data_IF_665839890627
#
_entry.id   IF_665839890627
#
_cell.length_a   1.000
_cell.length_b   1.000
_cell.length_c   1.000
_cell.angle_alpha   90.00
_cell.angle_beta   90.00
_cell.angle_gamma   90.00
#
_symmetry.space_group_name_H-M   'P 1'
#
loop_
_entity.id
_entity.type
_entity.pdbx_description
1 polymer ?
#
# COMPACT_ATOMS: atom_id res chain seq x y z
N UNK A 1 -22.64 10.32 9.13
CA UNK A 1 -22.56 8.75 8.34
C UNK A 1 -21.45 9.44 7.10
N UNK A 2 -20.53 9.26 6.69
CA UNK A 2 -19.49 10.21 5.60
C UNK A 2 -20.05 10.01 4.88
N UNK A 3 -19.83 11.16 3.57
CA UNK A 3 -20.90 11.03 2.63
C UNK A 3 -19.73 11.46 1.39
N UNK A 4 -19.63 11.09 0.55
CA UNK A 4 -18.81 10.93 -1.17
C UNK A 4 -19.43 11.61 -2.07
N UNK A 5 -18.48 12.76 -2.74
CA UNK A 5 -18.87 12.93 -4.15
C UNK A 5 -17.61 12.93 -5.31
N UNK A 6 -17.58 13.56 -6.16
CA UNK A 6 -16.30 14.08 -7.39
C UNK A 6 -16.65 15.57 -6.73
N UNK A 7 -15.32 16.08 -7.38
CA UNK A 7 -15.26 17.80 -8.20
C UNK A 7 -14.02 17.04 -9.23
N UNK A 8 -14.51 18.62 -10.13
CA UNK A 8 -13.12 18.58 -10.79
C UNK A 8 -12.00 18.94 -10.34
N UNK A 9 -10.65 18.71 -10.72
CA UNK A 9 -9.35 18.64 -10.04
C UNK A 9 -9.19 20.68 -9.94
N UNK A 10 -8.82 20.85 -9.29
CA UNK A 10 -8.24 22.42 -8.60
C UNK A 10 -9.79 23.19 -8.80
N UNK A 11 -10.46 22.88 -8.80
CA UNK A 11 -11.70 23.52 -8.04
C UNK A 11 -11.75 23.62 -6.92
N UNK A 12 -12.61 24.82 -6.45
CA UNK A 12 -13.09 24.91 -4.94
C UNK A 12 -14.31 23.54 -4.35
N UNK A 13 -14.35 23.68 -3.16
CA UNK A 13 -15.11 22.09 -2.51
C UNK A 13 -16.59 22.34 -3.16
N UNK A 14 -16.79 21.78 -4.48
CA UNK A 14 -17.97 21.74 -5.07
C UNK A 14 -18.09 20.10 -5.81
N UNK A 15 -19.33 19.48 -5.14
CA UNK A 15 -19.62 18.21 -5.60
C UNK A 15 -20.37 18.26 -6.66
N UNK A 16 -19.73 17.12 -7.97
CA UNK A 16 -20.35 17.00 -9.09
C UNK A 16 -21.40 16.11 -8.58
N UNK A 17 -22.59 16.64 -8.80
CA UNK A 17 -23.57 15.62 -8.43
C UNK A 17 -24.39 15.45 -6.86
N UNK A 18 -24.74 14.80 -6.45
CA UNK A 18 -25.70 14.52 -5.07
C UNK A 18 -24.42 13.29 -3.84
N UNK A 19 -24.86 14.48 -3.04
CA UNK A 19 -23.50 13.36 -2.27
C UNK A 19 -24.53 11.82 -1.93
N UNK A 20 -23.48 10.95 -1.45
CA UNK A 20 -23.94 9.83 -1.46
C UNK A 20 -23.20 8.56 -0.03
N UNK A 21 -23.97 8.22 0.65
CA UNK A 21 -23.01 7.85 1.95
C UNK A 21 -22.54 6.24 1.46
N UNK A 22 -22.72 5.70 0.23
CA UNK A 22 -21.88 5.01 -0.53
C UNK A 22 -21.24 5.23 -1.19
N UNK A 23 -19.74 5.23 -1.25
CA UNK A 23 -18.54 5.57 -1.72
C UNK A 23 -18.51 4.79 -3.37
N UNK A 24 -18.79 4.38 -3.72
CA UNK A 24 -18.80 3.17 -5.05
C UNK A 24 -18.88 3.87 -6.23
N UNK A 25 -20.05 4.92 -6.12
CA UNK A 25 -20.38 5.41 -7.19
C UNK A 25 -18.82 6.57 -7.58
N UNK A 26 -18.29 7.23 -6.68
CA UNK A 26 -17.53 8.27 -6.94
C UNK A 26 -16.30 7.54 -7.34
N UNK A 27 -16.15 6.72 -6.36
CA UNK A 27 -14.36 5.56 -6.24
C UNK A 27 -14.63 5.63 -8.21
N UNK A 28 -15.96 4.92 -8.65
CA UNK A 28 -16.50 4.75 -10.13
C UNK A 28 -15.75 6.23 -11.33
N UNK A 29 -16.09 6.83 -10.68
CA UNK A 29 -15.30 8.06 -11.40
C UNK A 29 -14.07 7.93 -11.59
N UNK A 30 -13.59 8.15 -10.27
CA UNK A 30 -12.24 8.94 -9.83
C UNK A 30 -11.28 7.61 -10.58
N UNK A 31 -11.90 6.39 -10.68
CA UNK A 31 -10.57 5.52 -11.35
C UNK A 31 -10.61 5.73 -12.61
N UNK A 32 -11.19 6.19 -13.67
CA UNK A 32 -11.49 6.44 -15.16
C UNK A 32 -11.42 7.95 -15.54
N UNK A 33 -11.83 8.84 -14.91
CA UNK A 33 -11.69 10.29 -15.66
C UNK A 33 -10.28 10.99 -14.86
N UNK A 34 -9.80 11.57 -15.41
CA UNK A 34 -8.16 12.44 -15.22
C UNK A 34 -8.64 13.76 -14.02
N UNK A 35 -9.39 13.91 -14.31
CA UNK A 35 -9.88 15.26 -13.76
C UNK A 35 -10.97 15.70 -12.99
N UNK A 36 -10.67 14.60 -12.13
CA UNK A 36 -11.88 14.45 -11.09
C UNK A 36 -10.70 13.98 -9.44
N UNK A 37 -11.66 15.07 -7.94
CA UNK A 37 -10.87 14.13 -7.24
C UNK A 37 -11.97 13.85 -6.52
N UNK A 38 -11.57 13.42 -5.75
CA UNK A 38 -12.48 12.28 -4.65
C UNK A 38 -12.89 13.68 -3.44
N UNK A 39 -13.85 13.94 -3.15
CA UNK A 39 -14.56 14.40 -2.16
C UNK A 39 -15.36 13.47 -0.78
N UNK A 40 -14.65 14.06 0.02
CA UNK A 40 -15.27 13.14 1.35
C UNK A 40 -15.70 14.62 2.59
N UNK A 41 -16.88 14.47 3.00
CA UNK A 41 -17.64 15.25 4.15
C UNK A 41 -18.28 14.48 4.99
N UNK A 42 -17.69 14.91 6.47
CA UNK A 42 -18.53 14.20 7.51
C UNK A 42 -19.66 15.57 8.02
N UNK A 43 -20.76 15.42 8.13
CA UNK A 43 -21.48 16.10 8.37
C UNK A 43 -21.79 16.28 9.94
N UNK A 44 -21.60 15.27 10.98
CA UNK A 44 -21.53 15.54 12.03
C UNK A 44 -20.56 15.79 12.56
N UNK A 45 -19.52 16.48 11.68
CA UNK A 45 -17.91 16.97 12.39
C UNK A 45 -17.72 18.50 11.44
N UNK A 46 -18.86 18.18 10.60
CA UNK A 46 -18.49 19.17 9.34
C UNK A 46 -17.10 19.11 8.88
N UNK A 47 -16.45 18.15 8.96
CA UNK A 47 -14.83 18.18 8.46
C UNK A 47 -15.37 17.38 6.55
N UNK A 48 -14.98 18.46 5.57
CA UNK A 48 -14.79 18.24 4.26
C UNK A 48 -13.62 18.35 4.10
N UNK A 49 -13.48 17.22 2.96
CA UNK A 49 -11.53 17.04 2.51
C UNK A 49 -11.64 17.20 0.71
N UNK A 50 -10.56 17.39 0.48
CA UNK A 50 -10.74 17.33 -1.22
C UNK A 50 -9.75 16.10 -0.95
N UNK A 51 -9.94 15.42 -1.64
CA UNK A 51 -8.44 14.01 -1.76
C UNK A 51 -7.83 14.23 -3.19
N UNK A 52 -7.26 14.94 -3.67
CA UNK A 52 -6.50 15.21 -4.66
C UNK A 52 -6.29 13.52 -5.38
N UNK A 53 -6.31 13.55 -6.65
CA UNK A 53 -6.24 11.99 -7.06
C UNK A 53 -4.50 12.18 -7.99
N UNK A 54 -3.55 11.32 -7.68
CA UNK A 54 -2.21 11.63 -8.82
C UNK A 54 -2.25 11.05 -10.03
N UNK A 55 -1.55 11.30 -10.75
CA UNK A 55 -1.30 10.33 -12.11
C UNK A 55 -0.38 9.40 -11.63
N UNK A 56 0.05 8.58 -12.46
CA UNK A 56 1.20 7.57 -12.53
C UNK A 56 2.46 8.23 -12.56
N UNK A 57 2.25 8.90 -13.97
CA UNK A 57 3.39 9.82 -14.05
C UNK A 57 4.18 10.88 -12.74
N UNK A 58 3.61 11.59 -12.57
CA UNK A 58 3.31 12.50 -11.12
C UNK A 58 4.26 11.23 -9.67
N UNK A 59 3.57 10.39 -9.89
CA UNK A 59 3.99 9.33 -8.85
C UNK A 59 5.25 8.29 -8.85
N UNK A 60 5.56 8.35 -10.21
CA UNK A 60 6.43 7.67 -10.71
C UNK A 60 7.58 8.93 -10.66
N UNK A 61 7.89 10.53 -11.36
CA UNK A 61 8.58 11.02 -10.90
C UNK A 61 8.60 11.88 -9.87
N UNK A 62 8.15 11.34 -8.65
CA UNK A 62 8.31 11.82 -6.92
C UNK A 62 8.78 10.46 -6.48
N UNK A 63 8.46 9.27 -6.61
CA UNK A 63 9.50 8.24 -5.83
C UNK A 63 10.49 8.01 -7.11
N UNK A 64 11.05 8.07 -8.22
CA UNK A 64 11.96 8.26 -9.19
C UNK A 64 13.40 8.96 -8.11
N UNK A 65 14.45 8.27 -8.39
CA UNK A 65 15.83 9.07 -7.67
C UNK A 65 15.19 8.81 -5.91
N UNK A 66 14.11 8.49 -5.46
CA UNK A 66 14.14 8.47 -4.01
C UNK A 66 14.68 7.21 -3.12
N UNK A 67 15.10 7.07 -1.56
CA UNK A 67 15.51 5.68 -1.30
C UNK A 67 14.43 4.71 -1.51
N UNK A 68 13.12 4.62 -1.90
CA UNK A 68 12.02 4.27 -1.85
C UNK A 68 12.01 3.17 -2.96
N UNK A 69 12.76 3.81 -4.07
CA UNK A 69 12.92 3.01 -5.49
C UNK A 69 14.11 2.01 -5.63
N UNK A 70 14.89 2.86 -5.07
CA UNK A 70 15.97 1.51 -5.03
C UNK A 70 16.08 0.63 -3.65
N UNK A 71 15.00 1.11 -2.65
CA UNK A 71 14.42 -0.23 -1.82
C UNK A 71 13.67 -1.32 -2.85
N UNK A 72 12.77 -1.10 -3.77
CA UNK A 72 11.83 -1.70 -4.20
C UNK A 72 13.13 -2.34 -5.65
N UNK A 73 14.10 -1.65 -6.03
CA UNK A 73 15.15 -2.45 -6.78
C UNK A 73 15.61 -3.47 -6.08
N UNK A 74 15.81 -3.41 -4.98
CA UNK A 74 16.27 -4.49 -4.00
C UNK A 74 15.86 -5.46 -4.00
N UNK A 75 14.49 -5.30 -4.20
CA UNK A 75 13.39 -6.69 -3.40
C UNK A 75 13.53 -7.21 -4.57
N UNK A 76 13.25 -6.82 -5.72
CA UNK A 76 13.12 -7.33 -7.26
C UNK A 76 14.60 -8.01 -7.29
N UNK A 77 16.02 -7.79 -6.76
CA UNK A 77 17.40 -8.33 -6.49
C UNK A 77 17.39 -9.62 -5.81
N UNK A 78 16.81 -9.43 -4.33
CA UNK A 78 17.09 -10.42 -3.90
C UNK A 78 15.88 -11.26 -4.54
N UNK A 79 14.46 -11.07 -4.35
CA UNK A 79 14.05 -11.92 -5.45
C UNK A 79 14.64 -13.09 -6.56
N UNK A 80 14.79 -12.62 -7.37
CA UNK A 80 16.03 -12.97 -8.48
C UNK A 80 17.04 -13.90 -7.78
N UNK A 81 18.03 -13.75 -6.80
CA UNK A 81 18.93 -14.04 -6.33
C UNK A 81 18.49 -15.27 -5.63
N UNK A 82 17.42 -15.41 -4.89
CA UNK A 82 16.50 -16.92 -4.25
C UNK A 82 15.80 -17.13 -5.41
N UNK A 83 15.61 -17.20 -6.74
CA UNK A 83 15.31 -17.69 -7.83
C UNK A 83 13.82 -17.90 -7.83
N UNK A 84 13.03 -16.87 -7.24
CA UNK A 84 11.68 -16.45 -6.66
C UNK A 84 11.03 -15.77 -8.09
N UNK A 85 10.29 -15.83 -8.39
CA UNK A 85 9.47 -14.85 -9.95
C UNK A 85 9.07 -13.84 -8.99
N UNK A 86 8.93 -12.63 -9.59
CA UNK A 86 8.06 -11.40 -9.22
C UNK A 86 7.01 -11.21 -10.33
N UNK A 87 5.76 -11.92 -10.13
CA UNK A 87 4.41 -11.61 -10.20
C UNK A 87 4.25 -10.35 -10.56
N UNK A 88 3.22 -10.10 -11.66
CA UNK A 88 2.98 -8.41 -12.07
C UNK A 88 2.04 -8.04 -10.80
N UNK A 89 0.92 -8.39 -10.43
CA UNK A 89 0.76 -8.56 -8.94
C UNK A 89 1.24 -7.75 -7.98
N UNK A 90 2.22 -8.74 -7.60
CA UNK A 90 3.13 -8.61 -6.52
C UNK A 90 3.95 -7.33 -6.70
N UNK A 91 4.70 -6.77 -8.14
CA UNK A 91 4.78 -5.81 -7.93
C UNK A 91 4.63 -4.31 -8.28
N UNK A 92 2.45 -4.25 -8.70
CA UNK A 92 2.13 -3.81 -8.49
C UNK A 92 1.77 -2.81 -7.27
N UNK A 93 1.66 -4.26 -6.16
CA UNK A 93 1.75 -3.81 -4.85
C UNK A 93 2.92 -3.35 -3.68
N UNK A 94 3.87 -3.37 -4.53
CA UNK A 94 5.46 -2.89 -4.24
C UNK A 94 5.48 -1.12 -4.58
N UNK A 95 4.98 -0.85 -5.65
CA UNK A 95 4.84 0.17 -6.50
C UNK A 95 3.70 1.11 -4.97
N UNK A 96 3.02 0.25 -4.92
CA UNK A 96 1.74 1.06 -3.85
C UNK A 96 2.25 1.48 -3.04
N UNK A 97 2.80 0.64 -2.15
CA UNK A 97 3.77 0.82 -1.08
C UNK A 97 4.42 1.80 -1.39
N UNK A 98 5.14 1.89 -2.28
CA UNK A 98 6.57 2.98 -2.47
C UNK A 98 5.91 4.39 -2.88
N UNK A 99 4.74 4.24 -3.06
CA UNK A 99 4.13 5.59 -3.70
C UNK A 99 3.40 5.80 -2.45
N UNK A 100 2.87 4.84 -1.64
CA UNK A 100 2.62 5.55 -0.41
C UNK A 100 3.27 6.28 0.94
N UNK A 101 4.38 5.31 1.19
CA UNK A 101 5.75 6.17 1.46
C UNK A 101 6.70 7.08 1.22
N UNK A 102 6.45 7.58 0.01
CA UNK A 102 7.16 8.66 0.12
C UNK A 102 6.02 9.91 -0.28
N UNK A 103 4.91 9.69 -0.18
CA UNK A 103 3.64 10.88 0.08
C UNK A 103 3.80 10.82 1.59
N UNK A 104 3.60 9.57 2.58
CA UNK A 104 3.77 9.83 3.74
C UNK A 104 4.94 10.31 4.40
N UNK A 105 6.40 10.42 4.00
CA UNK A 105 6.99 10.39 4.32
C UNK A 105 7.73 9.15 5.42
N UNK A 106 7.54 8.23 5.17
CA UNK A 106 7.77 7.30 6.05
C UNK A 106 9.22 6.42 5.94
N UNK A 107 9.59 5.81 7.34
CA UNK A 107 10.67 5.41 7.66
C UNK A 107 11.31 4.04 6.76
N UNK A 108 12.28 4.13 5.78
CA UNK A 108 12.56 2.51 5.19
C UNK A 108 12.74 1.61 6.02
N UNK A 109 12.41 1.51 7.46
CA UNK A 109 12.55 0.20 8.08
C UNK A 109 10.81 -0.19 7.77
N UNK A 110 9.80 0.41 7.94
CA UNK A 110 8.47 0.44 8.31
C UNK A 110 8.17 0.12 6.63
N UNK A 111 8.55 0.94 5.53
CA UNK A 111 8.21 0.59 4.21
C UNK A 111 9.01 -0.87 3.59
N UNK A 112 10.14 -1.47 3.94
CA UNK A 112 10.70 -2.88 4.21
C UNK A 112 10.00 -3.65 4.20
N UNK A 113 9.79 -3.74 5.72
CA UNK A 113 9.07 -4.77 6.73
C UNK A 113 7.30 -4.19 5.36
N UNK A 114 6.87 -3.69 5.28
CA UNK A 114 5.96 -3.85 4.54
C UNK A 114 5.60 -4.78 2.96
N UNK A 115 6.99 -4.11 2.13
CA UNK A 115 7.53 -4.72 1.20
C UNK A 115 7.71 -6.45 1.20
N UNK A 116 8.32 -6.66 2.25
CA UNK A 116 8.74 -8.30 2.71
C UNK A 116 7.32 -8.74 3.46
N UNK A 117 6.35 -8.38 4.06
CA UNK A 117 5.25 -8.73 4.44
C UNK A 117 4.41 -9.30 2.94
N UNK A 118 4.29 -8.32 2.27
CA UNK A 118 3.64 -8.50 1.04
C UNK A 118 4.38 -9.41 0.20
N UNK A 119 5.68 -9.97 0.05
CA UNK A 119 5.71 -10.75 -0.34
C UNK A 119 6.16 -12.05 -0.21
N UNK A 120 6.04 -12.32 1.23
CA UNK A 120 6.12 -13.52 1.98
C UNK A 120 4.28 -14.03 2.06
N UNK A 121 3.22 -12.83 2.41
CA UNK A 121 2.38 -13.75 1.76
C UNK A 121 2.06 -13.81 0.49
N UNK A 122 2.31 -13.56 -0.57
CA UNK A 122 2.71 -14.07 -1.71
C UNK A 122 3.06 -15.01 -2.20
N UNK A 123 4.54 -15.39 -1.89
CA UNK A 123 5.28 -16.80 -2.11
C UNK A 123 4.46 -18.02 -1.36
N UNK A 124 4.53 -17.54 -0.30
CA UNK A 124 3.27 -18.34 1.10
C UNK A 124 1.84 -18.88 -0.14
N UNK A 125 1.69 -18.38 -0.66
CA UNK A 125 0.74 -18.58 -1.67
C UNK A 125 -0.66 -19.09 -0.54
N UNK A 126 -1.19 -18.07 -0.27
CA UNK A 126 -2.00 -17.89 0.88
C UNK A 126 -3.20 -17.33 0.38
N UNK A 127 -4.34 -17.81 -0.49
CA UNK A 127 -5.75 -17.69 -0.41
C UNK A 127 -6.27 -18.07 0.82
N UNK A 128 -6.67 -17.07 1.53
CA UNK A 128 -7.72 -16.95 2.44
C UNK A 128 -8.57 -15.84 2.51
N UNK A 129 -10.09 -15.48 3.07
CA UNK A 129 -9.97 -14.85 3.17
C UNK A 129 -10.16 -13.28 3.65
N UNK A 130 -10.68 -12.28 2.72
CA UNK A 130 -9.40 -10.78 3.16
C UNK A 130 -9.83 -10.75 4.43
N UNK A 131 -10.03 -11.56 5.57
CA UNK A 131 -10.12 -11.18 7.04
C UNK A 131 -8.56 -11.91 7.46
N UNK A 132 -8.04 -13.07 7.06
CA UNK A 132 -6.93 -13.43 7.29
C UNK A 132 -6.23 -13.39 6.75
N UNK A 133 -5.89 -12.76 5.14
CA UNK A 133 -4.97 -11.89 4.61
C UNK A 133 -4.33 -10.58 5.95
N UNK A 134 -5.41 -9.94 6.05
CA UNK A 134 -4.66 -8.73 7.27
C UNK A 134 -4.43 -9.17 8.57
N UNK A 135 -4.60 -10.13 8.97
CA UNK A 135 -4.01 -11.26 9.71
C UNK A 135 -2.75 -11.60 9.89
N UNK A 136 -2.47 -11.84 8.74
CA UNK A 136 -0.98 -12.68 8.10
C UNK A 136 -0.43 -11.19 7.64
N UNK A 137 -0.68 -10.40 6.66
CA UNK A 137 0.08 -8.87 6.69
C UNK A 137 0.64 -8.62 7.92
N UNK A 138 -0.85 -8.67 9.36
CA UNK A 138 -0.25 -7.47 10.20
C UNK A 138 1.10 -8.51 10.76
N UNK A 139 0.96 -9.50 11.33
CA UNK A 139 2.00 -10.18 12.14
C UNK A 139 3.27 -10.50 10.97
N UNK A 140 3.47 -10.67 9.41
CA UNK A 140 4.59 -10.33 9.00
C UNK A 140 5.34 -8.78 9.11
N UNK A 141 4.00 -8.01 9.01
CA UNK A 141 4.68 -6.67 9.13
C UNK A 141 5.58 -6.64 10.37
N UNK A 142 5.00 -6.59 11.33
CA UNK A 142 5.32 -6.63 12.87
C UNK A 142 6.61 -7.38 13.16
N UNK A 143 6.93 -8.13 12.44
CA UNK A 143 7.86 -9.53 12.88
C UNK A 143 9.14 -8.74 11.80
N UNK A 144 8.53 -8.72 10.52
CA UNK A 144 9.68 -8.03 9.65
C UNK A 144 10.45 -6.81 10.63
N UNK A 145 9.50 -5.91 10.75
CA UNK A 145 9.86 -4.45 11.62
C UNK A 145 11.06 -4.94 12.92
N UNK A 146 10.18 -5.48 13.71
CA UNK A 146 10.67 -5.96 14.77
C UNK A 146 12.19 -6.98 14.50
N UNK A 147 12.92 -8.04 13.58
CA UNK A 147 13.45 -8.41 13.41
C UNK A 147 14.74 -6.97 12.85
N UNK A 148 14.50 -6.14 11.76
CA UNK A 148 15.19 -5.43 11.60
C UNK A 148 15.31 -4.23 12.60
N UNK A 149 14.79 -3.40 13.62
CA UNK A 149 15.06 -3.24 14.61
C UNK A 149 16.24 -3.59 15.47
N UNK A 150 16.03 -4.97 15.78
CA UNK A 150 16.76 -6.12 16.86
C UNK A 150 18.12 -5.92 16.03
N UNK A 151 17.96 -6.45 14.71
CA UNK A 151 19.25 -6.40 13.92
C UNK A 151 20.28 -5.29 13.45
N UNK A 152 19.76 -4.24 14.42
CA UNK A 152 19.72 -2.83 14.24
C UNK A 152 20.25 -1.88 12.64
N UNK A 153 19.48 -2.62 11.58
CA UNK A 153 19.33 -2.18 10.59
C UNK A 153 19.20 -0.97 10.37
N UNK A 154 20.47 -0.12 9.99
CA UNK A 154 20.30 1.06 9.40
C UNK A 154 19.28 1.15 8.04
N UNK A 155 18.63 2.79 7.67
CA UNK A 155 18.59 3.18 6.38
C UNK A 155 19.73 2.78 5.82
N UNK A 156 20.45 2.80 5.79
CA UNK A 156 21.72 3.48 5.02
C UNK A 156 22.61 1.41 4.32
N UNK A 157 22.18 1.00 5.28
CA UNK A 157 22.69 -0.50 5.42
C UNK A 157 21.23 -1.06 4.37
N UNK A 158 19.92 -0.92 4.66
CA UNK A 158 19.18 -1.20 3.78
C UNK A 158 19.02 -0.82 2.07
N UNK A 159 20.01 0.47 1.94
CA UNK A 159 20.05 0.74 1.32
C UNK A 159 21.54 0.34 0.16
N UNK A 160 22.63 0.42 0.61
CA UNK A 160 23.82 -0.17 0.55
C UNK A 160 24.42 -1.72 0.62
N UNK A 161 22.92 -2.89 0.76
CA UNK A 161 23.65 -4.38 1.07
C UNK A 161 22.27 -4.80 0.41
N UNK A 162 22.55 -6.08 0.27
CA UNK A 162 20.83 -6.96 -0.18
C UNK A 162 20.82 -7.83 1.58
N UNK A 163 21.76 -7.95 2.12
CA UNK A 163 22.38 -9.21 2.72
C UNK A 163 20.79 -8.76 3.66
N UNK A 164 20.30 -8.22 5.13
CA UNK A 164 19.36 -7.78 5.21
C UNK A 164 18.16 -8.45 5.32
N UNK A 165 17.66 -8.02 3.70
CA UNK A 165 16.77 -8.03 3.25
C UNK A 165 16.24 -9.85 2.36
N UNK A 166 17.73 -10.49 2.39
CA UNK A 166 17.62 -12.09 2.08
C UNK A 166 17.79 -12.98 3.23
N UNK A 167 18.38 -12.40 4.02
CA UNK A 167 18.17 -13.25 5.38
C UNK A 167 16.80 -13.19 5.99
N UNK A 168 16.20 -11.65 6.25
CA UNK A 168 14.75 -11.57 6.67
C UNK A 168 13.73 -12.90 6.05
N UNK A 169 13.87 -12.05 4.32
CA UNK A 169 12.59 -13.03 3.34
C UNK A 169 12.95 -14.61 3.42
N UNK A 170 14.35 -14.94 3.52
CA UNK A 170 14.24 -16.45 3.84
C UNK A 170 14.05 -16.58 5.18
N UNK A 171 13.87 -16.21 6.28
CA UNK A 171 13.72 -16.75 7.48
C UNK A 171 12.02 -16.62 7.80
N UNK A 172 11.39 -15.91 7.10
CA UNK A 172 10.05 -15.81 7.27
C UNK A 172 9.46 -16.42 6.08
N UNK A 173 10.23 -17.31 5.14
CA UNK A 173 9.62 -18.10 4.15
C UNK A 173 9.90 -19.38 4.59
N UNK A 174 10.82 -19.74 5.66
CA UNK A 174 10.89 -21.11 6.21
C UNK A 174 10.08 -21.55 7.81
N UNK A 175 9.88 -19.79 8.16
CA UNK A 175 8.67 -20.13 9.09
C UNK A 175 7.65 -21.05 9.35
N UNK A 176 7.28 -21.58 10.60
CA UNK A 176 5.91 -21.98 10.43
C UNK A 176 4.54 -21.18 10.05
N UNK A 177 3.82 -21.82 9.55
CA UNK A 177 2.46 -20.98 9.32
C UNK A 177 1.59 -19.96 10.32
N UNK A 178 2.17 -20.73 11.20
CA UNK A 178 1.16 -20.39 12.48
C UNK A 178 1.82 -19.34 13.31
N UNK A 179 2.95 -18.86 12.51
CA UNK A 179 3.44 -17.75 13.17
C UNK A 179 3.52 -16.60 12.26
N UNK A 180 2.89 -16.49 11.19
CA UNK A 180 2.39 -15.53 10.05
C UNK A 180 1.17 -14.28 10.84
N UNK A 181 0.52 -15.05 11.70
CA UNK A 181 -0.60 -14.36 12.22
C UNK A 181 0.28 -13.74 13.59
N UNK A 182 1.12 -13.76 14.19
CA UNK A 182 1.54 -13.49 15.32
C UNK A 182 1.59 -12.04 15.59
N UNK A 183 0.51 -11.11 15.63
CA UNK A 183 0.82 -9.90 15.91
C UNK A 183 1.29 -9.09 16.93
N UNK A 184 1.67 -8.32 17.59
CA UNK A 184 2.42 -6.93 18.50
C UNK A 184 0.81 -6.42 18.82
N UNK A 185 0.87 -5.73 19.82
CA UNK A 185 -0.33 -5.10 20.53
C UNK A 185 0.11 -3.52 20.01
N UNK A 186 -1.21 -2.83 19.58
CA UNK A 186 -1.01 -1.15 18.98
C UNK A 186 -0.94 -1.11 17.81
N UNK A 187 -0.02 0.38 17.20
CA UNK A 187 -0.09 0.47 15.89
C UNK A 187 0.92 0.20 14.56
N UNK A 188 0.59 -0.42 14.05
CA UNK A 188 1.87 -0.89 12.95
C UNK A 188 1.58 -0.38 11.78
N UNK A 189 2.95 0.91 11.50
CA UNK A 189 2.57 1.59 10.01
C UNK A 189 3.04 0.68 9.05
N UNK A 190 4.23 -0.20 8.98
CA UNK A 190 4.27 -1.01 8.19
C UNK A 190 3.06 -2.14 7.61
N UNK A 191 2.53 -2.79 8.93
CA UNK A 191 1.00 -3.31 8.11
C UNK A 191 0.01 -2.46 7.33
N UNK A 192 0.21 -0.97 7.87
CA UNK A 192 -1.04 -0.23 7.36
C UNK A 192 -0.59 0.12 5.79
N UNK A 193 0.59 0.50 5.66
CA UNK A 193 1.32 0.55 4.11
C UNK A 193 0.90 -0.88 3.28
N UNK A 194 0.90 -2.30 3.97
CA UNK A 194 1.15 -3.46 3.11
C UNK A 194 -0.88 -3.56 3.35
N UNK A 195 -1.24 -3.50 3.90
CA UNK A 195 -2.72 -3.34 3.82
C UNK A 195 -3.71 -2.82 2.63
N UNK A 196 -2.76 -1.39 2.84
CA UNK A 196 -3.59 -0.47 1.56
C UNK A 196 -3.14 -1.02 0.61
N UNK A 197 -2.08 -1.02 0.43
CA UNK A 197 -1.23 -1.82 -0.84
C UNK A 197 -2.09 -3.22 -1.24
N UNK A 198 -2.27 -3.92 -0.57
CA UNK A 198 -3.04 -4.81 -1.06
C UNK A 198 -4.68 -4.76 -1.28
N UNK A 199 -5.20 -3.89 -0.27
CA UNK A 199 -6.57 -3.53 -0.34
C UNK A 199 -6.58 -2.44 -2.04
N UNK A 200 -5.61 -1.94 -2.10
CA UNK A 200 -6.00 -0.95 -3.76
C UNK A 200 -5.96 -1.75 -4.84
N UNK A 201 -4.91 -2.79 -4.38
CA UNK A 201 -4.61 -3.75 -5.32
C UNK A 201 -6.00 -4.72 -5.91
N UNK A 202 -6.97 -4.49 -5.53
CA UNK A 202 -8.45 -4.87 -5.49
C UNK A 202 -9.20 -3.81 -5.69
N UNK A 203 -8.93 -2.69 -6.35
CA UNK A 203 -10.28 -1.21 -6.80
C UNK A 203 -11.00 -1.51 -7.45
N UNK A 204 -10.71 -2.80 -8.58
CA UNK A 204 -11.69 -3.16 -9.35
C UNK A 204 -12.56 -4.46 -9.44
N UNK A 205 -12.31 -4.90 -8.23
CA UNK A 205 -13.36 -6.08 -7.45
C UNK A 205 -14.45 -5.38 -6.22
N UNK A 206 -15.45 -6.16 -6.66
CA UNK A 206 -16.61 -5.69 -5.61
C UNK A 206 -16.11 -5.80 -4.22
N UNK A 207 -14.73 -6.47 -3.79
CA UNK A 207 -14.43 -6.94 -2.34
C UNK A 207 -13.77 -5.43 -2.21
N UNK A 208 -13.21 -4.37 -2.86
CA UNK A 208 -12.70 -3.02 -2.60
C UNK A 208 -13.66 -2.44 -1.69
N UNK A 209 -13.52 -1.76 -0.70
CA UNK A 209 -14.37 -1.17 0.06
C UNK A 209 -13.15 0.29 0.70
N UNK A 210 -13.61 1.41 0.73
CA UNK A 210 -12.75 2.72 1.06
C UNK A 210 -12.42 2.45 2.85
N UNK A 211 -13.27 1.91 3.28
CA UNK A 211 -12.93 1.43 5.00
C UNK A 211 -11.81 0.56 5.21
N UNK A 212 -11.79 -0.22 4.45
CA UNK A 212 -11.04 -0.93 4.41
C UNK A 212 -8.85 -0.54 4.65
N UNK A 213 -9.21 0.97 3.81
CA UNK A 213 -7.87 1.10 3.81
C UNK A 213 -7.74 2.12 5.04
N UNK A 214 -6.21 2.30 5.54
CA UNK A 214 -5.91 2.65 7.05
C UNK A 214 -5.96 4.26 7.00
N UNK A 215 -5.07 4.73 5.95
CA UNK A 215 -4.63 6.37 5.72
C UNK A 215 -5.49 7.00 4.98
N UNK A 216 -5.37 8.30 4.94
CA UNK A 216 -6.05 9.20 4.81
C UNK A 216 -5.68 9.51 3.09
N UNK A 217 -4.12 9.64 3.20
CA UNK A 217 -3.26 9.49 1.32
C UNK A 217 -3.30 7.69 0.41
N UNK A 218 -3.92 7.10 1.57
CA UNK A 218 -4.30 5.59 0.43
C UNK A 218 -5.33 6.23 -0.69
N UNK A 219 -6.12 6.94 -0.13
CA UNK A 219 -7.44 7.19 -1.34
C UNK A 219 -6.40 8.26 -2.11
N UNK A 220 -5.65 8.83 -2.72
CA UNK A 220 -4.83 9.46 -3.32
C UNK A 220 -4.51 8.73 -4.21
N UNK A 221 -4.14 7.43 -3.94
CA UNK A 221 -3.74 6.27 -4.70
C UNK A 221 -4.66 5.30 -5.37
N UNK A 222 -6.15 5.61 -5.48
CA UNK A 222 -7.05 4.97 -5.83
C UNK A 222 -6.89 4.68 -7.82
N UNK A 223 -6.56 6.03 -8.17
CA UNK A 223 -6.53 6.38 -9.33
C UNK A 223 -5.12 5.23 -10.20
N UNK A 224 -4.23 5.80 -9.33
CA UNK A 224 -2.60 5.11 -9.26
C UNK A 224 -3.44 3.48 -9.30
N UNK A 225 -3.84 2.67 -8.33
CA UNK A 225 -4.09 1.84 -8.20
C UNK A 225 -4.91 0.75 -9.68
N UNK A 226 -5.94 1.93 -10.05
CA UNK A 226 -6.61 1.17 -11.53
C UNK A 226 -5.23 1.21 -12.39
N UNK A 227 -4.69 1.68 -12.96
CA UNK A 227 -4.08 2.16 -13.64
C UNK A 227 -2.80 1.91 -13.88
N UNK A 228 -2.15 1.15 -12.66
CA UNK A 228 -1.26 -0.09 -12.79
C UNK A 228 -1.80 -1.17 -12.98
N UNK A 229 -2.81 -1.42 -13.02
CA UNK A 229 -3.83 -2.69 -12.91
C UNK A 229 -3.82 -3.28 -14.36
N UNK A 230 -4.47 -2.33 -15.31
CA UNK A 230 -4.78 -1.93 -16.42
C UNK A 230 -3.47 -1.55 -17.50
N UNK A 231 -2.82 -0.66 -17.33
CA UNK A 231 -1.12 -0.32 -18.28
C UNK A 231 0.07 -1.10 -17.94
N UNK A 232 0.57 -2.24 -16.92
CA UNK A 232 1.19 -3.39 -16.99
C UNK A 232 0.55 -4.13 -15.98
#
# INVERSE_FOLDING_TARGET
MRQYAIQLTDHDFEPVGAWSSNPQAAIAQVKTQADVDLLVWNPATDESQIIVQYTLETLVTKIDQTPYARLIEKMNTVLASLKQPVAPKLQRQWYLVGYQACLDHQALLNTAAALLSLTVAYLKNSPRAVSDLKQQLRGLADQARCWLLAARVSDLQLLATNEPLTVLLQHLLTQTVALDACQMAGRSVAWELANNAAMLSQVETDQFQLTQLKNKTAYRLIRAAYLERIMR
#
